data_IF_297165208433
#
_entry.id   IF_297165208433
#
_cell.length_a   1.000
_cell.length_b   1.000
_cell.length_c   1.000
_cell.angle_alpha   90.00
_cell.angle_beta   90.00
_cell.angle_gamma   90.00
#
_symmetry.space_group_name_H-M   'P 1'
#
loop_
_entity.id
_entity.type
_entity.pdbx_description
1 polymer ?
#
# COMPACT_ATOMS: atom_id res chain seq x y z
N UNK A 1 -18.14 29.74 -26.97
CA UNK A 1 -16.91 28.58 -27.23
C UNK A 1 -15.37 29.09 -26.95
N UNK A 2 -15.04 28.66 -25.70
CA UNK A 2 -14.21 29.34 -25.04
C UNK A 2 -14.06 27.84 -23.91
N UNK A 3 -13.86 26.74 -24.09
CA UNK A 3 -12.44 26.41 -24.20
C UNK A 3 -12.10 25.17 -22.91
N UNK A 4 -11.90 23.91 -23.44
CA UNK A 4 -12.22 22.81 -22.58
C UNK A 4 -10.56 22.85 -21.50
N UNK A 5 -10.35 23.36 -20.56
CA UNK A 5 -9.67 23.35 -19.56
C UNK A 5 -9.66 22.62 -18.32
N UNK A 6 -10.78 21.99 -18.22
CA UNK A 6 -11.11 21.11 -16.97
C UNK A 6 -10.66 19.25 -17.15
N UNK A 7 -9.85 19.05 -18.69
CA UNK A 7 -9.87 17.78 -18.61
C UNK A 7 -8.39 17.55 -18.53
N UNK A 8 -7.41 17.55 -18.16
CA UNK A 8 -5.92 17.22 -18.05
C UNK A 8 -5.15 17.04 -17.02
N UNK A 9 -6.36 16.40 -15.70
CA UNK A 9 -5.84 15.30 -15.10
C UNK A 9 -6.55 13.95 -15.20
N UNK A 10 -6.31 13.95 -16.55
CA UNK A 10 -7.08 12.33 -16.82
C UNK A 10 -5.88 11.71 -17.46
N UNK A 11 -4.88 12.23 -17.09
CA UNK A 11 -3.60 10.79 -17.13
C UNK A 11 -3.77 9.90 -16.34
N UNK A 12 -4.99 9.06 -16.39
CA UNK A 12 -4.74 7.52 -16.58
C UNK A 12 -3.27 7.18 -16.27
N UNK A 13 -3.36 6.57 -15.24
CA UNK A 13 -1.87 6.07 -14.51
C UNK A 13 -2.06 4.25 -15.34
N UNK A 14 -2.43 4.44 -16.76
CA UNK A 14 -2.96 3.57 -18.02
C UNK A 14 -1.38 2.48 -18.28
N UNK A 15 -0.84 3.08 -18.18
CA UNK A 15 0.58 2.27 -19.12
C UNK A 15 1.76 2.25 -17.66
N UNK A 16 1.90 1.28 -17.30
CA UNK A 16 2.96 1.20 -16.28
C UNK A 16 2.64 -0.10 -15.10
N UNK A 17 4.02 -1.14 -15.01
CA UNK A 17 3.72 -2.01 -14.04
C UNK A 17 5.18 -0.83 -13.08
N UNK A 18 4.98 -0.41 -11.53
CA UNK A 18 5.51 0.23 -10.91
C UNK A 18 5.68 -0.27 -9.37
N UNK A 19 6.76 0.15 -8.89
CA UNK A 19 6.98 -0.69 -7.71
C UNK A 19 7.17 0.47 -6.33
N UNK A 20 6.33 0.12 -5.16
CA UNK A 20 6.24 1.10 -4.32
C UNK A 20 6.45 0.12 -2.87
N UNK A 21 7.40 0.92 -2.27
CA UNK A 21 7.61 0.73 -1.00
C UNK A 21 7.24 1.59 0.12
N UNK A 22 6.22 1.21 1.41
CA UNK A 22 5.66 1.98 2.43
C UNK A 22 5.99 1.35 3.78
N UNK A 23 6.34 2.58 4.70
CA UNK A 23 6.11 2.03 6.14
C UNK A 23 4.71 2.53 6.56
N UNK A 24 4.02 2.25 7.63
CA UNK A 24 3.00 2.06 8.12
C UNK A 24 3.16 2.26 9.67
N UNK A 25 2.99 3.14 10.03
CA UNK A 25 3.07 3.10 12.06
C UNK A 25 2.14 3.94 12.64
N UNK A 26 1.80 3.66 13.75
CA UNK A 26 0.87 4.52 14.47
C UNK A 26 1.73 5.74 15.08
N UNK A 27 1.05 6.75 14.99
CA UNK A 27 0.94 7.88 15.56
C UNK A 27 0.47 8.89 16.73
N UNK A 28 1.00 9.20 17.90
CA UNK A 28 0.50 9.62 18.91
C UNK A 28 1.01 11.47 18.92
N UNK A 29 -0.14 11.91 18.95
CA UNK A 29 0.64 13.82 19.49
C UNK A 29 1.91 13.81 18.06
N UNK A 30 1.66 13.35 16.36
CA UNK A 30 2.65 13.66 15.61
C UNK A 30 4.07 13.01 15.80
N UNK A 31 3.75 12.12 16.90
CA UNK A 31 5.09 11.51 17.61
C UNK A 31 5.05 9.79 17.20
N UNK A 32 5.49 9.05 16.63
CA UNK A 32 5.32 7.06 16.19
C UNK A 32 5.23 6.51 17.81
N UNK A 33 4.46 6.05 17.62
CA UNK A 33 3.91 5.45 19.05
C UNK A 33 4.74 4.11 19.10
N UNK A 34 5.99 4.13 20.29
CA UNK A 34 6.35 3.18 20.44
C UNK A 34 6.12 1.62 20.87
N UNK A 35 6.77 0.80 20.52
CA UNK A 35 6.03 -0.38 20.55
C UNK A 35 4.58 -1.03 19.87
N UNK A 36 4.15 -0.27 19.06
CA UNK A 36 3.10 -0.79 18.37
C UNK A 36 3.58 -1.61 16.93
N UNK A 37 2.40 -2.08 16.54
CA UNK A 37 2.76 -3.18 15.29
C UNK A 37 2.91 -1.91 14.31
N UNK A 38 4.05 -2.52 13.87
CA UNK A 38 4.55 -1.74 12.20
C UNK A 38 4.55 -2.76 11.23
N UNK A 39 3.72 -1.85 10.12
CA UNK A 39 3.50 -3.07 8.76
C UNK A 39 4.87 -2.47 7.46
N UNK A 40 5.62 -2.82 7.42
CA UNK A 40 6.77 -2.65 6.14
C UNK A 40 5.94 -3.63 4.68
N UNK A 41 5.73 -2.67 3.62
CA UNK A 41 5.09 -3.37 2.33
C UNK A 41 6.22 -2.68 1.14
N UNK A 42 5.91 -3.98 0.58
CA UNK A 42 6.77 -3.70 -0.85
C UNK A 42 5.48 -4.56 -2.26
N UNK A 43 5.23 -3.51 -2.80
CA UNK A 43 3.79 -3.42 -3.59
C UNK A 43 4.43 -3.58 -5.21
N UNK A 44 4.07 -4.08 -6.13
CA UNK A 44 3.59 -4.05 -7.20
C UNK A 44 2.46 -3.69 -7.60
N UNK A 45 2.45 -2.38 -8.90
CA UNK A 45 0.86 -1.86 -8.93
C UNK A 45 0.81 -1.80 -10.31
N UNK A 46 -0.23 -2.65 -10.79
CA UNK A 46 -0.45 -2.41 -12.29
C UNK A 46 -1.36 -1.89 -12.45
N UNK A 47 -1.01 -0.39 -13.39
CA UNK A 47 -1.75 0.18 -13.93
C UNK A 47 -3.16 -0.22 -14.71
N UNK A 48 -2.62 -0.83 -16.00
CA UNK A 48 -3.73 -1.15 -16.54
C UNK A 48 -4.58 -2.16 -16.24
N UNK A 49 -4.41 -2.99 -15.45
CA UNK A 49 -5.26 -4.26 -14.58
C UNK A 49 -5.61 -3.79 -13.58
N UNK A 50 -5.27 -2.30 -12.85
CA UNK A 50 -5.82 -2.24 -11.51
C UNK A 50 -5.74 -3.28 -10.43
N UNK A 51 -4.57 -3.86 -10.66
CA UNK A 51 -4.10 -4.75 -9.51
C UNK A 51 -3.05 -4.65 -8.64
N UNK A 52 -2.87 -5.59 -7.46
CA UNK A 52 -1.67 -5.17 -7.03
C UNK A 52 -1.56 -6.35 -6.24
N UNK A 53 0.02 -6.23 -6.20
CA UNK A 53 0.63 -7.90 -5.71
C UNK A 53 1.82 -7.18 -4.70
N UNK A 54 2.31 -8.09 -4.15
CA UNK A 54 3.91 -7.90 -3.38
C UNK A 54 3.84 -8.38 -1.68
N UNK A 55 4.23 -7.83 -1.19
CA UNK A 55 4.79 -8.74 0.18
C UNK A 55 5.08 -7.61 1.23
N UNK A 56 4.52 -8.42 2.47
CA UNK A 56 4.37 -7.38 3.73
C UNK A 56 5.16 -8.29 4.84
N UNK A 57 5.32 -7.26 5.80
CA UNK A 57 5.73 -7.68 6.63
C UNK A 57 5.73 -6.70 8.33
N UNK A 58 4.94 -7.51 8.93
CA UNK A 58 4.38 -7.12 10.07
C UNK A 58 5.02 -7.12 11.38
N UNK A 59 5.72 -6.14 12.01
CA UNK A 59 6.81 -6.36 13.36
C UNK A 59 6.17 -5.43 14.82
N UNK A 60 6.15 -6.28 15.93
CA UNK A 60 5.94 -5.46 16.83
C UNK A 60 6.83 -6.11 17.51
N UNK A 61 7.87 -5.52 18.50
CA UNK A 61 8.90 -5.51 18.97
C UNK A 61 8.56 -5.83 20.37
N UNK A 62 7.64 -5.31 21.15
CA UNK A 62 7.11 -5.25 22.56
C UNK A 62 5.77 -6.28 23.04
N UNK A 63 6.02 -6.83 23.66
CA UNK A 63 4.85 -7.67 24.19
C UNK A 63 3.75 -7.57 23.74
N UNK A 64 2.80 -8.80 23.02
CA UNK A 64 3.92 -9.81 22.28
C UNK A 64 4.58 -9.84 21.33
N UNK A 65 5.91 -9.67 21.29
CA UNK A 65 6.65 -9.70 20.35
C UNK A 65 5.35 -10.35 18.71
N UNK A 66 5.79 -9.60 18.00
CA UNK A 66 4.76 -10.24 16.56
C UNK A 66 5.68 -10.07 15.21
N UNK A 67 5.52 -11.00 14.58
CA UNK A 67 6.17 -10.91 13.22
C UNK A 67 5.36 -12.03 12.31
N UNK A 68 4.83 -11.36 11.59
CA UNK A 68 3.61 -12.27 10.34
C UNK A 68 4.25 -11.34 8.97
N UNK A 69 4.34 -12.23 8.06
CA UNK A 69 4.69 -12.18 6.95
C UNK A 69 3.69 -12.77 5.74
N UNK A 70 2.98 -12.15 4.84
CA UNK A 70 2.54 -12.42 3.72
C UNK A 70 2.96 -11.93 2.47
N UNK A 71 2.38 -12.79 1.56
CA UNK A 71 2.27 -12.38 -0.05
C UNK A 71 0.96 -11.66 -0.12
N UNK A 72 0.67 -10.73 -0.69
CA UNK A 72 -0.24 -10.02 -1.31
C UNK A 72 -0.84 -9.85 -2.36
N UNK A 73 -2.26 -10.22 -2.51
CA UNK A 73 -2.99 -9.76 -3.38
C UNK A 73 -4.37 -9.21 -3.31
N UNK A 74 -4.49 -7.73 -4.72
CA UNK A 74 -5.90 -7.25 -4.57
C UNK A 74 -5.98 -6.15 -5.37
N UNK A 75 -6.11 -5.34 -5.19
CA UNK A 75 -6.38 -4.22 -6.36
C UNK A 75 -6.97 -3.04 -5.74
N UNK A 76 -6.34 -1.72 -6.96
CA UNK A 76 -6.76 -0.49 -6.94
C UNK A 76 -7.35 0.50 -7.74
N UNK A 77 -8.03 1.25 -6.83
CA UNK A 77 -8.91 2.07 -7.22
C UNK A 77 -8.75 3.71 -6.79
N UNK A 78 -9.68 4.67 -7.61
CA UNK A 78 -9.81 5.69 -6.76
C UNK A 78 -11.09 6.10 -6.18
N UNK A 79 -11.15 6.61 -5.49
CA UNK A 79 -12.15 7.28 -4.70
C UNK A 79 -12.02 9.19 -4.87
N UNK A 80 -12.79 9.81 -4.74
CA UNK A 80 -13.15 11.38 -4.52
C UNK A 80 -14.36 11.75 -3.32
N UNK A 81 -13.53 12.41 -2.38
CA UNK A 81 -14.11 13.31 -1.60
C UNK A 81 -13.95 14.49 -1.42
N UNK A 82 -14.99 15.80 -1.49
CA UNK A 82 -14.98 16.92 -1.42
C UNK A 82 -13.90 17.41 -2.23
N UNK A 83 -13.73 17.41 -3.80
CA UNK A 83 -12.85 17.76 -4.82
C UNK A 83 -11.54 16.95 -4.19
N UNK A 84 -10.97 15.90 -3.72
CA UNK A 84 -9.95 15.55 -3.58
C UNK A 84 -10.08 14.08 -3.84
N UNK A 85 -9.06 13.45 -5.15
CA UNK A 85 -9.19 12.94 -5.44
C UNK A 85 -7.57 11.70 -4.85
N UNK A 86 -8.30 10.35 -4.00
CA UNK A 86 -7.23 9.56 -3.72
C UNK A 86 -7.22 8.34 -3.94
N UNK A 87 -6.11 7.86 -3.86
CA UNK A 87 -6.63 6.68 -4.37
C UNK A 87 -6.43 5.36 -3.32
N UNK A 88 -7.41 4.50 -3.18
CA UNK A 88 -7.68 3.25 -2.40
C UNK A 88 -6.75 2.55 -3.08
N UNK A 89 -6.11 1.31 -2.06
CA UNK A 89 -5.43 0.23 -2.48
C UNK A 89 -6.27 -1.17 -1.07
N UNK A 90 -6.82 -2.15 -1.74
CA UNK A 90 -7.54 -3.22 -0.99
C UNK A 90 -6.95 -4.47 -1.16
N UNK A 91 -5.77 -5.35 -0.27
CA UNK A 91 -4.99 -5.82 -0.20
C UNK A 91 -5.69 -7.43 0.75
N UNK A 92 -5.65 -8.22 0.31
CA UNK A 92 -5.41 -9.48 1.35
C UNK A 92 -4.06 -10.37 1.25
N UNK A 93 -3.61 -10.68 2.61
CA UNK A 93 -2.22 -11.39 2.75
C UNK A 93 -2.78 -12.75 2.86
N UNK A 94 -1.63 -13.72 2.55
CA UNK A 94 -1.31 -14.81 2.69
C UNK A 94 -0.39 -15.30 3.22
N UNK A 95 -0.34 -16.35 3.82
CA UNK A 95 1.16 -16.95 4.34
C UNK A 95 2.08 -17.66 3.10
N UNK A 96 3.31 -17.34 3.05
CA UNK A 96 4.27 -17.43 2.12
C UNK A 96 4.22 -19.39 1.65
N UNK A 97 3.64 -20.27 2.43
CA UNK A 97 3.54 -21.44 1.84
C UNK A 97 2.16 -22.16 2.36
N UNK A 98 1.44 -22.67 1.67
CA UNK A 98 -0.10 -23.58 2.20
C UNK A 98 -0.14 -24.24 3.15
N UNK A 99 -0.77 -23.91 3.56
CA UNK A 99 -0.68 -24.99 5.33
C UNK A 99 -1.46 -26.44 4.34
N UNK A 100 -1.37 -27.56 5.04
CA UNK A 100 -1.88 -28.51 5.11
C UNK A 100 -3.28 -28.99 5.77
N UNK A 101 -4.14 -28.97 5.47
CA UNK A 101 -5.68 -29.24 5.83
C UNK A 101 -5.82 -30.60 6.13
N UNK A 102 -6.23 -31.98 6.16
CA UNK A 102 -6.67 -33.02 5.78
C UNK A 102 -5.55 -33.77 4.73
N UNK A 103 -4.37 -33.03 4.71
CA UNK A 103 -3.53 -33.16 3.44
C UNK A 103 -3.76 -32.78 2.09
N UNK A 104 -4.32 -31.92 1.97
CA UNK A 104 -4.63 -30.86 1.01
C UNK A 104 -4.01 -29.19 1.12
N UNK A 105 -3.32 -29.02 0.02
CA UNK A 105 -3.05 -27.76 0.46
C UNK A 105 -3.84 -26.48 0.37
N UNK A 106 -3.84 -25.66 1.61
CA UNK A 106 -4.71 -24.42 1.49
C UNK A 106 -4.45 -23.35 1.47
N UNK A 107 -4.79 -22.32 0.90
CA UNK A 107 -3.98 -20.97 1.12
C UNK A 107 -4.41 -20.86 2.61
N UNK A 108 -3.41 -19.94 3.30
CA UNK A 108 -4.13 -18.91 4.63
C UNK A 108 -4.18 -17.69 4.90
N UNK A 109 -5.22 -16.60 4.86
CA UNK A 109 -4.96 -15.76 5.44
C UNK A 109 -4.97 -15.14 6.35
N UNK A 110 -3.80 -14.40 6.53
CA UNK A 110 -2.86 -13.74 7.94
C UNK A 110 -3.20 -12.31 8.27
N UNK A 111 -3.61 -11.52 6.37
CA UNK A 111 -3.62 -9.96 6.51
C UNK A 111 -4.76 -9.61 5.55
N UNK A 112 -5.48 -8.35 6.22
CA UNK A 112 -6.16 -8.03 5.49
C UNK A 112 -5.97 -5.97 5.62
N UNK A 113 -5.87 -5.45 4.18
CA UNK A 113 -5.23 -4.68 4.29
C UNK A 113 -6.14 -3.44 3.08
N UNK A 114 -6.44 -1.97 3.92
CA UNK A 114 -6.73 -0.92 3.49
C UNK A 114 -6.15 0.46 3.31
N UNK A 115 -5.76 0.70 1.96
CA UNK A 115 -5.09 2.17 2.48
C UNK A 115 -5.58 3.00 1.33
N UNK A 116 -5.75 4.58 2.35
CA UNK A 116 -5.92 5.24 1.36
C UNK A 116 -4.73 6.69 1.17
N UNK A 117 -4.47 6.43 0.08
CA UNK A 117 -3.19 7.16 -0.32
C UNK A 117 -3.26 8.90 -1.05
N UNK A 118 -2.68 9.65 -0.50
CA UNK A 118 -2.89 10.85 -1.52
C UNK A 118 -2.23 10.93 -3.26
N UNK A 119 -3.07 11.36 -3.83
CA UNK A 119 -2.52 11.60 -5.43
C UNK A 119 -1.42 11.16 -5.84
N UNK A 120 -0.48 11.79 -5.14
CA UNK A 120 0.97 11.69 -5.37
C UNK A 120 1.62 10.07 -4.95
N UNK A 121 0.91 9.65 -4.79
CA UNK A 121 1.42 8.31 -3.88
C UNK A 121 2.06 8.37 -2.74
N UNK A 122 2.66 9.43 -2.04
CA UNK A 122 4.24 9.70 -1.23
C UNK A 122 3.59 9.13 0.16
N UNK A 123 2.22 9.30 0.66
CA UNK A 123 1.48 9.24 1.95
C UNK A 123 0.36 9.04 1.98
N UNK A 124 -0.44 8.65 3.32
CA UNK A 124 -1.76 8.26 3.56
C UNK A 124 -2.05 7.75 4.56
N UNK A 125 -3.27 6.89 4.53
CA UNK A 125 -3.80 6.11 6.13
C UNK A 125 -4.05 5.31 5.84
N UNK A 126 -3.98 4.22 6.62
CA UNK A 126 -4.10 2.55 6.64
C UNK A 126 -4.86 2.05 7.20
N UNK A 127 -5.81 1.08 7.49
CA UNK A 127 -6.03 0.49 8.64
C UNK A 127 -6.12 -1.22 8.21
N UNK A 128 -5.43 -1.96 9.04
CA UNK A 128 -5.55 -3.27 8.38
C UNK A 128 -5.83 -4.22 10.10
N UNK A 129 -5.88 -5.57 9.36
CA UNK A 129 -6.17 -6.44 10.40
C UNK A 129 -5.04 -7.74 9.74
N UNK A 130 -5.07 -8.02 11.25
CA UNK A 130 -3.78 -9.20 11.31
C UNK A 130 -3.60 -10.55 12.04
N UNK A 131 -3.56 -11.80 11.38
CA UNK A 131 -4.00 -12.55 12.65
C UNK A 131 -2.79 -13.30 13.09
N UNK A 132 -2.78 -13.16 14.17
CA UNK A 132 -1.49 -13.71 15.08
C UNK A 132 -1.99 -14.85 15.94
N UNK A 133 -1.55 -15.59 16.42
CA UNK A 133 -1.73 -17.36 17.51
C UNK A 133 -2.75 -17.86 17.40
N UNK A 134 -3.95 -17.24 16.63
CA UNK A 134 -5.33 -17.49 16.32
C UNK A 134 -6.13 -16.64 16.41
N UNK A 135 -5.69 -15.09 17.05
CA UNK A 135 -6.71 -14.13 17.07
C UNK A 135 -6.38 -13.06 16.19
N UNK A 136 -7.66 -12.33 15.82
CA UNK A 136 -7.42 -11.02 15.00
C UNK A 136 -7.41 -10.13 15.60
N UNK A 137 -6.35 -8.93 15.24
CA UNK A 137 -6.17 -7.68 15.68
C UNK A 137 -5.87 -6.59 14.68
N UNK A 138 -6.56 -5.72 15.22
CA UNK A 138 -7.45 -4.10 14.14
C UNK A 138 -6.37 -2.97 14.24
N UNK A 139 -5.43 -2.98 13.43
CA UNK A 139 -5.13 -1.79 13.64
C UNK A 139 -5.70 -0.10 12.79
N UNK A 140 -6.27 0.37 13.27
CA UNK A 140 -6.99 1.77 12.42
C UNK A 140 -6.20 2.85 12.61
N UNK A 141 -6.15 3.80 11.18
CA UNK A 141 -5.63 5.06 11.20
C UNK A 141 -4.12 5.21 11.33
N UNK A 142 -3.52 4.24 10.95
CA UNK A 142 -2.06 4.17 10.45
C UNK A 142 -1.47 5.35 10.19
N UNK A 143 -0.75 6.11 9.87
CA UNK A 143 -0.11 6.75 9.04
C UNK A 143 1.19 5.98 8.13
N UNK A 144 0.42 6.35 6.80
CA UNK A 144 1.63 5.71 5.42
C UNK A 144 2.55 6.37 5.15
N UNK A 145 4.13 6.36 5.24
CA UNK A 145 4.93 7.24 4.40
C UNK A 145 5.70 6.12 3.63
N UNK A 146 6.41 6.79 2.29
CA UNK A 146 7.26 6.11 1.41
C UNK A 146 8.97 5.85 2.46
N UNK A 147 8.93 4.84 1.96
CA UNK A 147 10.35 3.85 2.74
C UNK A 147 11.18 4.66 2.20
N UNK A 148 12.15 5.96 3.05
CA UNK A 148 13.47 6.05 2.83
C UNK A 148 14.38 5.16 3.12
N UNK A 149 15.38 5.17 1.65
CA UNK A 149 16.12 4.04 1.36
C UNK A 149 16.43 3.32 -0.01
N UNK A 150 15.43 3.75 -0.53
CA UNK A 150 15.04 3.21 -2.14
C UNK A 150 14.73 4.72 -2.28
N UNK A 151 14.88 5.87 -1.73
CA UNK A 151 14.13 7.30 -2.12
C UNK A 151 14.83 8.06 -3.51
N UNK A 152 16.59 7.73 -3.49
CA UNK A 152 16.82 8.05 -5.06
C UNK A 152 16.97 7.65 -5.99
N UNK A 153 17.06 6.03 -5.69
CA UNK A 153 16.43 5.15 -7.07
C UNK A 153 15.25 4.97 -7.55
N UNK A 154 14.25 5.01 -6.72
CA UNK A 154 12.52 5.68 -7.16
C UNK A 154 12.43 6.63 -7.74
N UNK A 155 12.99 7.71 -6.76
CA UNK A 155 12.76 9.79 -7.14
C UNK A 155 13.51 9.59 -8.64
N UNK A 156 14.52 9.11 -9.31
CA UNK A 156 15.26 8.78 -10.11
C UNK A 156 14.29 8.43 -11.40
N UNK A 157 13.71 6.88 -10.81
CA UNK A 157 12.54 6.47 -11.81
C UNK A 157 11.16 7.37 -11.76
N UNK A 158 11.03 7.79 -10.73
CA UNK A 158 9.62 8.55 -10.95
C UNK A 158 10.07 9.62 -11.25
N UNK A 159 11.18 10.48 -11.09
CA UNK A 159 11.20 12.06 -12.03
C UNK A 159 11.38 11.40 -13.83
N UNK A 160 12.01 10.85 -14.13
CA UNK A 160 12.30 10.27 -15.52
C UNK A 160 11.09 10.21 -16.16
N UNK A 161 10.48 8.89 -15.10
CA UNK A 161 8.45 8.67 -15.70
C UNK A 161 7.71 9.91 -16.17
N UNK A 162 7.94 10.78 -15.12
CA UNK A 162 7.20 12.22 -14.93
C UNK A 162 7.47 13.30 -16.05
N UNK A 163 8.93 13.18 -16.43
CA UNK A 163 10.03 13.78 -17.23
C UNK A 163 9.72 13.60 -18.89
N UNK A 164 9.71 12.33 -18.97
CA UNK A 164 9.19 11.52 -20.06
C UNK A 164 7.83 11.52 -20.65
N UNK A 165 6.97 11.76 -19.39
CA UNK A 165 5.39 11.66 -20.07
C UNK A 165 4.95 13.49 -19.60
N UNK A 166 6.27 14.53 -19.20
CA UNK A 166 5.84 15.61 -19.32
C UNK A 166 4.42 16.10 -20.71
N UNK A 167 3.07 16.52 -20.61
CA UNK A 167 2.74 17.13 -21.66
C UNK A 167 3.48 18.30 -22.52
N UNK A 168 3.87 17.88 -23.62
CA UNK A 168 3.92 18.37 -24.70
C UNK A 168 3.26 19.99 -24.90
N UNK A 169 3.38 21.48 -24.36
CA UNK A 169 2.75 22.13 -25.23
C UNK A 169 2.72 22.46 -26.69
#
# INVERSE_FOLDING_TARGET
MIKDEHMTIQAENKQGLFRASYYITQKIGGQEKLGCATLRLDLIINGPEKSVNGISNLYQASNPPVNVISHLNGDWSYISHNNQINTLIVVDGFDLCDIQFGGNPMAHKNVSLRLVMSEDWLSGTASFNYLYEGEWYEVEYANVSLLEGEKQINLDALSSFIHANQPTL
#
